data_IF_240201500886
#
_entry.id   IF_240201500886
#
_cell.length_a   1.000
_cell.length_b   1.000
_cell.length_c   1.000
_cell.angle_alpha   90.00
_cell.angle_beta   90.00
_cell.angle_gamma   90.00
#
_symmetry.space_group_name_H-M   'P 1'
#
loop_
_entity.id
_entity.type
_entity.pdbx_description
1 polymer ?
#
# COMPACT_ATOMS: atom_id res chain seq x y z
N UNK A 1 -1.15 4.41 25.19
CA UNK A 1 -0.74 3.17 24.47
C UNK A 1 -1.24 3.30 23.16
N UNK A 2 -0.20 4.07 22.07
CA UNK A 2 -0.70 4.46 20.90
C UNK A 2 0.75 4.69 20.13
N UNK A 3 1.91 4.70 20.30
CA UNK A 3 3.00 5.26 19.35
C UNK A 3 3.46 4.18 18.64
N UNK A 4 3.08 2.46 19.55
CA UNK A 4 3.89 1.61 18.21
C UNK A 4 3.37 1.52 17.34
N UNK A 5 2.07 1.79 17.12
CA UNK A 5 1.47 1.11 15.55
C UNK A 5 1.65 2.32 14.85
N UNK A 6 2.00 3.35 15.22
CA UNK A 6 2.59 4.52 14.16
C UNK A 6 3.84 4.75 13.33
N UNK A 7 4.64 3.76 14.35
CA UNK A 7 6.43 3.73 14.07
C UNK A 7 6.54 3.42 12.42
N UNK A 8 7.26 3.77 11.57
CA UNK A 8 8.03 3.35 10.63
C UNK A 8 8.19 1.68 10.40
N UNK A 9 8.91 1.11 11.49
CA UNK A 9 9.19 -0.56 11.91
C UNK A 9 7.98 -0.74 11.74
N UNK A 10 6.89 -0.89 12.40
CA UNK A 10 5.66 -1.13 13.03
C UNK A 10 5.11 -1.12 11.20
N UNK A 11 4.95 -0.16 10.38
CA UNK A 11 4.62 0.16 9.36
C UNK A 11 5.28 -1.52 8.25
N UNK A 12 6.41 -1.22 8.00
CA UNK A 12 7.44 -1.98 7.61
C UNK A 12 6.53 -3.57 7.71
N UNK A 13 6.57 -3.77 8.99
CA UNK A 13 6.00 -5.45 9.42
C UNK A 13 4.92 -5.44 8.80
N UNK A 14 4.01 -4.48 9.20
CA UNK A 14 2.49 -4.26 8.87
C UNK A 14 2.70 -4.90 7.30
N UNK A 15 3.58 -4.09 6.40
CA UNK A 15 3.77 -4.85 4.95
C UNK A 15 3.91 -5.98 4.66
N UNK A 16 5.31 -6.24 5.54
CA UNK A 16 5.72 -7.42 5.78
C UNK A 16 4.59 -8.52 5.52
N UNK A 17 3.56 -8.27 6.96
CA UNK A 17 2.67 -9.07 7.10
C UNK A 17 1.60 -9.62 6.42
N UNK A 18 0.97 -8.33 5.17
CA UNK A 18 0.37 -8.09 4.20
C UNK A 18 0.67 -9.16 2.99
N UNK A 19 2.03 -9.11 2.80
CA UNK A 19 2.92 -10.47 1.72
C UNK A 19 2.62 -11.39 2.29
N UNK A 20 2.99 -11.32 3.46
CA UNK A 20 2.93 -13.13 3.34
C UNK A 20 1.74 -13.45 3.68
N UNK A 21 0.75 -12.93 4.17
CA UNK A 21 -0.60 -12.88 3.80
C UNK A 21 -1.72 -13.55 2.37
N UNK A 22 -1.09 -12.41 1.66
CA UNK A 22 -0.93 -12.60 -0.02
C UNK A 22 -0.61 -14.02 -0.45
N UNK A 23 0.83 -14.32 -0.24
CA UNK A 23 1.48 -15.41 -0.45
C UNK A 23 0.58 -16.71 -0.02
N UNK A 24 0.26 -17.11 1.17
CA UNK A 24 -0.61 -17.86 1.24
C UNK A 24 -1.96 -18.02 0.85
N UNK A 25 -2.51 -17.09 0.80
CA UNK A 25 -4.17 -17.22 0.48
C UNK A 25 -3.93 -17.61 -1.46
N UNK A 26 -2.73 -17.33 -1.90
CA UNK A 26 -2.94 -18.07 -3.25
C UNK A 26 -2.81 -19.43 -3.14
N UNK A 27 -2.01 -19.89 -2.03
CA UNK A 27 -2.24 -21.45 -1.58
C UNK A 27 -3.07 -22.17 -1.29
N UNK A 28 -4.01 -21.05 -0.77
CA UNK A 28 -5.64 -21.45 -0.58
C UNK A 28 -7.03 -20.77 -1.38
N UNK A 29 -6.15 -20.87 -2.84
CA UNK A 29 -7.45 -20.30 -3.63
C UNK A 29 -8.60 -21.43 -3.42
N UNK A 30 -9.70 -21.34 -3.80
CA UNK A 30 -10.74 -22.19 -4.24
C UNK A 30 -10.37 -23.12 -5.37
N UNK A 31 -10.83 -24.49 -5.63
CA UNK A 31 -10.28 -25.08 -6.70
C UNK A 31 -11.82 -25.91 -7.19
N UNK A 32 -11.87 -26.59 -7.93
CA UNK A 32 -12.77 -27.38 -8.36
C UNK A 32 -13.92 -28.17 -7.02
N UNK A 33 -15.04 -28.28 -7.62
CA UNK A 33 -15.77 -28.97 -6.21
C UNK A 33 -15.87 -27.78 -5.02
N UNK A 34 -15.71 -26.63 -5.10
CA UNK A 34 -15.88 -25.54 -3.53
C UNK A 34 -14.54 -26.29 -2.26
N UNK A 35 -13.62 -26.70 -3.17
CA UNK A 35 -12.95 -27.00 -2.51
C UNK A 35 -11.66 -26.64 -2.16
N UNK A 36 -10.93 -25.83 -1.07
CA UNK A 36 -9.55 -25.28 -1.13
C UNK A 36 -8.99 -26.49 -1.50
N UNK A 37 -7.62 -25.43 -2.42
CA UNK A 37 -6.18 -26.40 -2.48
C UNK A 37 -5.44 -27.24 -1.65
N UNK A 38 -6.14 -26.94 -0.24
CA UNK A 38 -5.59 -27.35 1.07
C UNK A 38 -6.63 -28.90 1.07
N UNK A 39 -7.42 -29.36 0.17
CA UNK A 39 -8.16 -30.24 0.61
C UNK A 39 -9.19 -30.21 1.61
N UNK A 40 -9.72 -29.08 2.24
CA UNK A 40 -10.86 -28.55 2.79
C UNK A 40 -12.06 -27.92 1.84
N UNK A 41 -13.33 -28.40 2.50
CA UNK A 41 -14.21 -26.95 2.34
C UNK A 41 -13.99 -26.12 2.12
N UNK A 42 -14.14 -24.84 0.95
CA UNK A 42 -13.78 -23.45 1.30
C UNK A 42 -14.75 -22.96 1.52
N UNK A 43 -15.38 -22.10 2.33
CA UNK A 43 -13.67 -21.31 2.83
C UNK A 43 -12.89 -22.06 3.63
N UNK A 44 -11.75 -22.40 3.74
CA UNK A 44 -11.33 -23.36 5.07
C UNK A 44 -10.98 -21.99 5.87
N UNK A 45 -11.02 -22.86 7.41
CA UNK A 45 -10.28 -22.23 8.41
C UNK A 45 -9.19 -21.33 8.21
N UNK A 46 -8.19 -21.55 7.54
CA UNK A 46 -6.65 -21.02 7.24
C UNK A 46 -7.13 -20.02 6.26
N UNK A 47 -7.31 -19.82 5.61
CA UNK A 47 -7.95 -18.93 4.42
C UNK A 47 -8.85 -17.58 5.30
N UNK A 48 -9.25 -18.08 6.26
CA UNK A 48 -10.52 -17.18 7.02
C UNK A 48 -9.36 -16.26 7.84
N UNK A 49 -7.96 -16.78 8.32
CA UNK A 49 -7.26 -16.52 9.35
C UNK A 49 -6.40 -15.81 8.67
N UNK A 50 -5.89 -15.99 7.56
CA UNK A 50 -5.03 -15.30 6.50
C UNK A 50 -6.21 -14.05 6.07
N UNK A 51 -6.84 -14.12 5.74
CA UNK A 51 -8.30 -12.85 5.29
C UNK A 51 -8.10 -12.22 6.35
N UNK A 52 -8.28 -12.80 7.23
CA UNK A 52 -8.05 -11.80 9.12
C UNK A 52 -7.13 -10.77 9.47
N UNK A 53 -6.08 -11.59 9.10
CA UNK A 53 -4.62 -10.76 9.34
C UNK A 53 -4.31 -10.48 8.27
N UNK A 54 -4.62 -10.14 6.82
CA UNK A 54 -4.35 -9.18 5.83
C UNK A 54 -5.23 -7.91 6.22
N UNK A 55 -6.25 -8.13 6.26
CA UNK A 55 -7.26 -7.39 6.50
C UNK A 55 -6.76 -6.56 7.72
N UNK A 56 -6.40 -6.78 8.94
CA UNK A 56 -5.79 -6.60 10.09
C UNK A 56 -4.76 -5.30 9.77
N UNK A 57 -3.96 -6.07 9.16
CA UNK A 57 -2.52 -4.97 9.07
C UNK A 57 -3.07 -4.37 7.21
N UNK A 58 -3.64 -4.76 6.81
CA UNK A 58 -4.11 -3.26 5.99
C UNK A 58 -4.69 -2.20 5.86
N UNK A 59 -5.24 -2.11 7.20
CA UNK A 59 -6.04 -1.11 7.80
C UNK A 59 -4.98 -0.26 8.33
N UNK A 60 -3.64 -0.34 8.72
CA UNK A 60 -2.54 0.63 8.80
C UNK A 60 -1.80 0.85 8.25
N UNK A 61 -2.26 0.64 6.86
CA UNK A 61 -1.41 1.03 5.52
C UNK A 61 -2.14 2.00 4.41
N UNK A 62 -3.48 2.00 4.39
CA UNK A 62 -4.42 3.20 4.19
C UNK A 62 -4.40 4.20 4.09
N UNK A 63 -3.81 4.53 5.51
CA UNK A 63 -3.27 6.50 5.43
C UNK A 63 -2.07 6.78 4.90
N UNK A 64 -1.01 5.84 4.30
CA UNK A 64 0.20 6.72 3.78
C UNK A 64 -0.22 7.05 1.95
N UNK A 65 -1.29 6.35 1.45
CA UNK A 65 -1.49 6.74 0.05
C UNK A 65 -2.67 8.04 0.77
N UNK A 66 -2.86 8.87 1.23
CA UNK A 66 -3.77 9.74 1.39
C UNK A 66 -2.82 11.08 1.94
N UNK A 67 -1.42 10.84 3.11
CA UNK A 67 -0.44 11.18 3.23
C UNK A 67 0.41 11.63 2.47
N UNK A 68 0.92 10.16 1.57
CA UNK A 68 1.78 11.25 0.35
C UNK A 68 1.33 12.00 -1.03
N UNK A 69 0.09 11.86 -1.01
CA UNK A 69 -0.52 12.62 -2.18
C UNK A 69 -0.60 14.21 -1.31
N UNK A 70 -1.26 14.28 -0.18
CA UNK A 70 -0.86 15.65 0.15
C UNK A 70 0.26 16.38 0.69
N UNK A 71 1.44 15.67 0.78
CA UNK A 71 3.13 15.90 0.64
C UNK A 71 3.51 15.96 -0.40
N UNK A 72 3.44 16.16 -1.79
CA UNK A 72 4.40 16.49 -2.53
C UNK A 72 4.12 17.82 -3.04
N UNK A 73 4.40 18.59 -2.09
CA UNK A 73 4.95 20.14 -3.26
C UNK A 73 4.92 20.11 -4.24
N UNK A 74 4.05 20.19 -5.10
CA UNK A 74 4.52 20.74 -6.77
C UNK A 74 5.62 21.48 -6.87
N UNK A 75 6.42 20.96 -7.72
CA UNK A 75 7.58 22.00 -8.22
C UNK A 75 7.30 23.14 -9.06
N UNK A 76 7.55 24.45 -8.04
CA UNK A 76 7.74 25.71 -9.00
C UNK A 76 7.99 25.05 -10.22
N UNK A 77 6.78 26.13 -11.16
CA UNK A 77 6.98 25.77 -12.53
C UNK A 77 8.44 26.63 -12.77
N UNK A 78 8.91 26.59 -13.86
CA UNK A 78 10.23 27.10 -13.90
C UNK A 78 9.66 28.18 -14.77
N UNK A 79 9.71 29.64 -14.15
CA UNK A 79 9.45 30.78 -15.09
C UNK A 79 10.54 30.86 -15.96
N UNK A 80 9.69 31.06 -17.19
CA UNK A 80 10.52 30.64 -18.88
C UNK A 80 10.85 32.20 -18.46
N UNK A 81 12.40 32.41 -18.36
CA UNK A 81 13.04 33.46 -18.90
C UNK A 81 12.77 34.33 -20.20
N UNK A 82 11.91 35.49 -20.30
CA UNK A 82 11.60 35.84 -21.54
C UNK A 82 12.92 36.51 -21.84
N UNK A 83 13.57 36.33 -23.20
CA UNK A 83 14.88 37.13 -23.51
C UNK A 83 14.21 38.36 -24.22
N UNK A 84 13.97 39.45 -24.06
CA UNK A 84 13.88 40.39 -24.53
C UNK A 84 14.96 41.71 -24.17
N UNK A 85 15.61 41.40 -24.77
CA UNK A 85 16.16 42.90 -24.74
C UNK A 85 15.90 43.58 -25.54
N UNK A 86 15.55 45.16 -25.71
CA UNK A 86 15.92 46.15 -26.64
C UNK A 86 17.15 46.67 -26.67
N UNK A 87 17.58 46.52 -28.02
CA UNK A 87 18.65 47.50 -28.81
C UNK A 87 18.21 48.86 -28.57
N UNK A 88 18.98 49.96 -27.75
CA UNK A 88 18.92 51.33 -27.88
C UNK A 88 20.48 51.38 -28.09
N UNK A 89 19.77 52.70 -29.54
CA UNK A 89 20.99 53.17 -30.37
C UNK A 89 20.78 54.96 -29.51
N UNK A 90 22.46 54.90 -29.31
CA UNK A 90 22.29 56.56 -28.57
C UNK A 90 23.52 56.63 -28.83
#
# INVERSE_FOLDING_TARGET
MGALYTSAAFREYARAQVAHADILLTKHAESALTLCRCGRPHPCDDRQHWLQRRAHFGRFLVDEQYSSEVQQPSPPNPTRADPSTPDDLG
#
